data_IF_881606967888
#
_entry.id   IF_881606967888
#
_cell.length_a   1.000
_cell.length_b   1.000
_cell.length_c   1.000
_cell.angle_alpha   90.00
_cell.angle_beta   90.00
_cell.angle_gamma   90.00
#
_symmetry.space_group_name_H-M   'P 1'
#
loop_
_entity.id
_entity.type
_entity.pdbx_description
1 polymer ?
#
# COMPACT_ATOMS: atom_id res chain seq x y z
N UNK A 1 -19.30 25.51 -49.46
CA UNK A 1 -18.85 26.29 -48.32
C UNK A 1 -19.20 25.94 -47.13
N UNK A 2 -18.45 25.08 -46.32
CA UNK A 2 -17.34 25.89 -45.66
C UNK A 2 -17.84 27.01 -44.99
N UNK A 3 -18.40 27.30 -43.75
CA UNK A 3 -16.83 27.40 -42.14
C UNK A 3 -17.59 26.89 -41.04
N UNK A 4 -17.03 26.29 -40.20
CA UNK A 4 -16.79 26.03 -38.60
C UNK A 4 -17.00 27.33 -37.87
N UNK A 5 -17.70 26.54 -36.68
CA UNK A 5 -17.07 26.83 -35.01
C UNK A 5 -16.87 25.59 -34.37
N UNK A 6 -15.63 25.43 -33.48
CA UNK A 6 -15.57 24.45 -32.32
C UNK A 6 -15.33 24.96 -31.18
N UNK A 7 -15.68 24.02 -30.15
CA UNK A 7 -14.97 24.49 -28.65
C UNK A 7 -14.55 23.10 -28.10
N UNK A 8 -13.64 23.72 -27.13
CA UNK A 8 -12.39 23.18 -26.83
C UNK A 8 -12.64 22.28 -25.81
N UNK A 9 -11.98 20.88 -25.88
CA UNK A 9 -12.39 20.26 -24.64
C UNK A 9 -11.09 20.39 -23.87
N UNK A 10 -11.61 20.94 -22.69
CA UNK A 10 -10.24 21.14 -21.47
C UNK A 10 -10.82 19.33 -20.96
N UNK A 11 -9.30 18.92 -20.65
CA UNK A 11 -9.18 17.89 -20.29
C UNK A 11 -9.51 16.99 -19.00
N UNK A 12 -10.66 16.74 -18.54
CA UNK A 12 -11.11 16.55 -17.59
C UNK A 12 -10.49 15.64 -16.62
N UNK A 13 -9.97 15.68 -15.79
CA UNK A 13 -9.37 14.68 -14.52
C UNK A 13 -10.15 14.53 -13.94
N UNK A 14 -10.93 12.78 -14.41
CA UNK A 14 -11.96 12.07 -13.04
C UNK A 14 -10.94 11.45 -12.94
N UNK A 15 -10.47 12.42 -10.83
CA UNK A 15 -10.46 11.42 -10.37
C UNK A 15 -11.25 10.86 -9.51
N UNK A 16 -11.69 9.10 -9.51
CA UNK A 16 -12.43 8.55 -8.59
C UNK A 16 -11.67 8.12 -7.85
N UNK A 17 -11.95 8.05 -6.50
CA UNK A 17 -12.00 7.33 -5.10
C UNK A 17 -12.65 6.27 -5.42
N UNK A 18 -12.44 5.41 -5.92
CA UNK A 18 -13.22 4.28 -5.69
C UNK A 18 -12.34 3.20 -4.56
N UNK A 19 -13.02 3.67 -3.32
CA UNK A 19 -12.96 2.47 -2.06
C UNK A 19 -13.20 0.71 -2.72
N UNK A 20 -12.81 0.67 -3.87
CA UNK A 20 -13.37 -1.15 -4.14
C UNK A 20 -12.04 -1.66 -3.34
N UNK A 21 -12.04 -2.59 -3.04
CA UNK A 21 -11.23 -3.61 -2.66
C UNK A 21 -10.92 -4.87 -3.72
N UNK A 22 -10.54 -4.38 -4.85
CA UNK A 22 -9.88 -4.88 -5.82
C UNK A 22 -8.87 -4.94 -5.85
N UNK A 23 -7.59 -6.14 -5.64
CA UNK A 23 -6.86 -7.15 -5.58
C UNK A 23 -5.45 -6.35 -5.64
N UNK A 24 -5.41 -5.30 -4.65
CA UNK A 24 -4.02 -4.87 -4.55
C UNK A 24 -3.13 -5.95 -4.25
N UNK A 25 -2.10 -6.53 -4.40
CA UNK A 25 -1.19 -7.50 -4.01
C UNK A 25 -1.74 -8.72 -3.19
N UNK A 26 -2.57 -10.15 -3.42
CA UNK A 26 -3.29 -10.42 -3.06
C UNK A 26 -2.67 -10.87 -1.50
N UNK A 27 -3.18 -10.99 -0.44
CA UNK A 27 -3.04 -11.13 1.16
C UNK A 27 -3.38 -12.48 0.49
N UNK A 28 -2.67 -13.71 0.61
CA UNK A 28 -2.74 -14.42 1.04
C UNK A 28 -3.59 -15.96 2.33
N UNK A 29 -3.45 -14.46 3.48
CA UNK A 29 -3.91 -15.13 5.04
C UNK A 29 -5.17 -14.43 4.53
N UNK A 30 -6.42 -15.80 4.29
CA UNK A 30 -7.87 -15.29 4.83
C UNK A 30 -7.90 -15.11 6.09
N UNK A 31 -9.21 -14.07 6.88
CA UNK A 31 -9.69 -13.93 7.90
C UNK A 31 -8.27 -13.38 8.36
N UNK A 32 -7.93 -12.19 8.39
CA UNK A 32 -6.26 -11.64 8.41
C UNK A 32 -6.63 -10.12 9.42
N UNK A 33 -7.87 -10.06 9.17
CA UNK A 33 -8.15 -8.64 10.21
C UNK A 33 -9.32 -9.14 11.25
N UNK A 34 -9.05 -10.52 11.20
CA UNK A 34 -9.99 -11.03 12.55
C UNK A 34 -11.62 -10.68 12.94
N UNK A 35 -11.87 -10.23 11.96
CA UNK A 35 -13.26 -10.05 11.91
C UNK A 35 -14.09 -10.91 11.54
N UNK A 36 -13.76 -11.96 11.33
CA UNK A 36 -14.97 -12.99 11.35
C UNK A 36 -14.56 -14.27 12.36
N UNK A 37 -15.72 -14.30 12.90
CA UNK A 37 -15.51 -15.23 14.43
C UNK A 37 -16.44 -14.54 15.19
N UNK A 38 -16.38 -15.72 16.71
CA UNK A 38 -16.72 -14.78 17.51
C UNK A 38 -15.98 -14.95 19.42
N UNK A 39 -15.98 -13.64 19.53
CA UNK A 39 -15.24 -13.19 20.84
C UNK A 39 -15.30 -14.48 21.88
N UNK A 40 -13.84 -14.66 22.33
CA UNK A 40 -13.79 -16.04 23.18
C UNK A 40 -13.89 -17.14 22.80
N UNK A 41 -13.41 -17.63 21.32
CA UNK A 41 -12.90 -18.67 20.74
C UNK A 41 -12.04 -18.36 19.41
N UNK A 42 -11.42 -19.39 18.90
CA UNK A 42 -10.20 -19.37 18.02
C UNK A 42 -11.05 -18.43 16.31
N UNK A 43 -10.27 -18.08 16.15
CA UNK A 43 -10.71 -17.56 14.48
C UNK A 43 -10.95 -19.14 13.40
N UNK A 44 -12.09 -18.93 12.83
CA UNK A 44 -12.20 -20.23 11.77
C UNK A 44 -10.75 -20.48 11.15
N UNK A 45 -10.20 -21.65 10.74
CA UNK A 45 -9.18 -21.96 10.55
C UNK A 45 -8.26 -21.40 10.80
N UNK A 46 -7.57 -21.20 12.27
CA UNK A 46 -6.59 -21.19 12.85
C UNK A 46 -6.76 -22.42 14.40
N UNK A 47 -5.25 -22.67 14.39
CA UNK A 47 -5.47 -23.57 15.54
C UNK A 47 -4.69 -22.92 16.91
N UNK A 48 -4.82 -22.91 17.68
CA UNK A 48 -3.65 -22.92 19.41
C UNK A 48 -2.91 -24.05 19.11
N UNK A 49 -1.71 -23.78 19.08
CA UNK A 49 -0.62 -24.88 19.60
C UNK A 49 0.28 -24.49 20.44
N UNK A 50 0.43 -24.88 21.29
CA UNK A 50 1.55 -24.95 22.60
C UNK A 50 2.23 -26.18 22.68
N UNK A 51 3.49 -25.63 22.22
CA UNK A 51 4.72 -26.35 22.11
C UNK A 51 5.65 -26.11 23.53
N UNK A 52 6.57 -27.14 23.61
CA UNK A 52 7.29 -26.99 25.02
C UNK A 52 7.31 -27.05 26.35
N UNK A 53 5.86 -27.45 26.31
CA UNK A 53 5.08 -26.71 28.25
C UNK A 53 4.65 -25.71 27.70
N UNK A 54 4.24 -24.74 27.04
CA UNK A 54 3.46 -23.88 27.16
C UNK A 54 2.28 -23.62 27.44
N UNK A 55 1.94 -22.94 28.62
CA UNK A 55 0.78 -22.49 29.04
C UNK A 55 -0.16 -21.39 29.05
N UNK A 56 -1.58 -21.17 28.33
CA UNK A 56 -1.85 -19.80 28.54
C UNK A 56 -3.36 -20.39 27.62
N UNK A 57 -3.28 -19.19 26.84
CA UNK A 57 -4.83 -19.33 25.80
C UNK A 57 -4.43 -18.23 24.13
N UNK A 58 -5.41 -18.86 23.41
CA UNK A 58 -5.37 -18.11 22.17
C UNK A 58 -7.07 -17.87 21.53
N UNK A 59 -7.37 -16.95 21.48
CA UNK A 59 -8.75 -16.33 21.33
C UNK A 59 -8.92 -15.33 20.61
N UNK A 60 -9.88 -14.74 19.66
CA UNK A 60 -10.42 -13.43 19.45
C UNK A 60 -11.33 -12.67 20.60
N UNK A 61 -10.65 -11.19 20.73
CA UNK A 61 -11.36 -9.97 21.61
C UNK A 61 -11.60 -9.15 20.89
N UNK A 62 -12.21 -8.38 21.96
CA UNK A 62 -12.89 -7.02 20.63
C UNK A 62 -11.86 -5.49 21.62
N UNK A 63 -10.61 -6.00 21.95
CA UNK A 63 -9.56 -5.13 23.00
C UNK A 63 -8.55 -4.66 21.81
N UNK A 64 -7.95 -3.94 21.84
CA UNK A 64 -6.82 -3.90 21.06
C UNK A 64 -6.58 -4.11 19.64
N UNK A 65 -7.94 -3.66 19.24
CA UNK A 65 -7.84 -4.24 17.58
C UNK A 65 -7.26 -2.99 16.96
N UNK A 66 -6.35 -2.90 16.03
CA UNK A 66 -6.00 -2.26 14.95
C UNK A 66 -6.73 -1.70 13.85
N UNK A 67 -7.37 -2.50 13.51
CA UNK A 67 -8.65 -2.05 12.40
C UNK A 67 -10.13 -3.03 12.69
N UNK A 68 -11.05 -2.48 12.17
CA UNK A 68 -12.19 -3.29 12.43
C UNK A 68 -12.18 -3.32 13.96
N UNK A 69 -13.32 -4.17 14.71
CA UNK A 69 -13.66 -4.82 16.55
C UNK A 69 -12.37 -5.56 16.99
N UNK A 70 -12.57 -6.57 16.72
CA UNK A 70 -11.65 -7.57 16.98
C UNK A 70 -9.96 -7.91 16.56
N UNK A 71 -9.22 -8.32 17.38
CA UNK A 71 -8.16 -9.19 17.48
C UNK A 71 -7.66 -10.08 17.86
N UNK A 72 -6.87 -11.25 17.67
CA UNK A 72 -6.43 -12.00 18.21
C UNK A 72 -5.64 -11.89 19.10
N UNK A 73 -6.17 -12.29 20.70
CA UNK A 73 -5.37 -12.49 21.90
C UNK A 73 -5.13 -13.69 22.12
N UNK A 74 -3.17 -13.56 22.81
CA UNK A 74 -2.35 -15.16 22.73
C UNK A 74 -2.05 -14.52 24.67
N UNK A 75 -1.88 -15.39 25.51
CA UNK A 75 -1.48 -15.31 26.48
C UNK A 75 -0.65 -16.08 26.84
N UNK A 76 1.04 -15.72 26.90
CA UNK A 76 1.67 -17.08 27.57
C UNK A 76 1.44 -17.02 29.44
N UNK A 77 1.17 -18.09 30.27
CA UNK A 77 1.37 -18.01 31.47
C UNK A 77 2.69 -18.32 31.93
N UNK A 78 3.29 -18.89 31.66
CA UNK A 78 4.72 -19.37 31.41
C UNK A 78 5.83 -19.05 30.83
N UNK A 79 6.96 -19.54 31.64
CA UNK A 79 8.66 -18.59 30.94
C UNK A 79 8.83 -20.17 29.91
N UNK A 80 8.00 -20.98 29.67
CA UNK A 80 8.51 -22.43 28.98
C UNK A 80 7.77 -22.26 27.54
N UNK A 81 8.46 -23.03 26.48
CA UNK A 81 7.54 -23.35 25.55
C UNK A 81 7.66 -22.33 24.52
N UNK A 82 6.56 -22.63 23.45
CA UNK A 82 6.32 -21.61 22.35
C UNK A 82 4.36 -21.49 22.20
N UNK A 83 3.70 -20.63 23.05
CA UNK A 83 2.46 -20.41 22.52
C UNK A 83 2.46 -19.78 21.35
N UNK A 84 1.25 -20.09 20.29
CA UNK A 84 1.08 -19.27 18.85
C UNK A 84 -0.31 -19.68 18.69
N UNK A 85 -0.88 -19.04 17.61
CA UNK A 85 -2.11 -19.19 16.84
C UNK A 85 -0.74 -19.97 15.59
N UNK A 86 -1.67 -20.85 14.42
CA UNK A 86 -0.89 -21.55 13.77
C UNK A 86 -2.06 -21.50 12.15
N UNK A 87 -1.81 -20.94 11.43
CA UNK A 87 -2.48 -20.66 10.06
C UNK A 87 -1.87 -21.38 8.75
N UNK A 88 -2.22 -22.44 8.55
CA UNK A 88 -1.82 -23.32 7.22
C UNK A 88 -2.02 -22.25 6.01
N UNK A 89 -0.91 -22.33 5.26
CA UNK A 89 -1.23 -21.32 4.02
C UNK A 89 -0.69 -21.79 2.89
N UNK A 90 -1.21 -22.21 1.60
CA UNK A 90 -0.71 -22.60 0.09
C UNK A 90 0.01 -20.91 -0.03
N UNK A 91 1.50 -21.51 -0.57
CA UNK A 91 2.56 -20.44 -0.64
C UNK A 91 3.13 -20.93 -2.19
N UNK A 92 3.04 -19.85 -3.41
CA UNK A 92 3.32 -20.08 -4.83
C UNK A 92 4.01 -19.46 -5.04
N UNK A 93 5.39 -20.04 -5.70
CA UNK A 93 6.39 -19.04 -6.54
C UNK A 93 6.57 -17.76 -6.46
N UNK A 94 7.09 -17.19 -6.01
CA UNK A 94 6.80 -15.62 -6.04
C UNK A 94 7.46 -14.68 -5.16
N UNK A 95 7.71 -13.71 -5.12
CA UNK A 95 8.37 -12.70 -3.67
C UNK A 95 7.59 -12.23 -2.60
N UNK A 96 7.41 -11.81 -1.25
CA UNK A 96 6.53 -11.38 -0.98
C UNK A 96 7.18 -10.77 0.08
N UNK A 97 6.23 -9.99 1.08
CA UNK A 97 6.01 -9.61 2.24
C UNK A 97 5.36 -9.72 2.98
N UNK A 98 5.82 -10.07 4.31
CA UNK A 98 5.28 -10.84 5.45
C UNK A 98 5.23 -9.13 6.75
N UNK A 99 3.63 -9.15 6.90
CA UNK A 99 3.51 -8.22 7.85
C UNK A 99 2.09 -8.27 8.70
N UNK A 100 2.08 -7.78 10.09
CA UNK A 100 1.36 -7.56 10.72
C UNK A 100 1.20 -6.79 11.44
N UNK A 101 0.02 -6.01 12.30
CA UNK A 101 0.03 -5.40 13.65
C UNK A 101 0.03 -6.27 15.04
N UNK A 102 0.62 -5.76 15.53
CA UNK A 102 0.85 -6.39 17.17
C UNK A 102 1.11 -5.42 18.30
N UNK A 103 0.05 -5.73 19.70
CA UNK A 103 0.82 -4.73 21.22
C UNK A 103 0.54 -5.89 21.49
N UNK A 104 1.66 -5.51 23.40
CA UNK A 104 1.87 -6.36 23.51
C UNK A 104 1.64 -5.90 25.30
N UNK A 105 1.76 -6.46 26.64
CA UNK A 105 1.24 -5.48 27.90
C UNK A 105 2.69 -4.85 28.57
N UNK A 106 3.64 -5.62 28.00
CA UNK A 106 5.05 -4.97 28.15
C UNK A 106 5.76 -5.21 27.28
N UNK A 107 7.34 -4.60 27.41
CA UNK A 107 8.18 -5.06 26.52
C UNK A 107 8.73 -6.28 26.48
N UNK A 108 8.32 -6.82 25.01
CA UNK A 108 8.42 -8.36 25.12
C UNK A 108 9.02 -8.74 23.83
N UNK A 109 9.84 -9.92 23.38
CA UNK A 109 10.52 -9.77 22.37
C UNK A 109 9.93 -11.51 22.20
N UNK A 110 9.58 -11.46 20.57
CA UNK A 110 8.25 -12.32 20.51
C UNK A 110 9.06 -12.77 18.95
N UNK A 111 8.66 -14.33 18.46
CA UNK A 111 8.98 -14.68 16.83
C UNK A 111 7.70 -14.44 16.18
N UNK A 112 7.91 -14.22 15.18
CA UNK A 112 7.32 -14.02 14.08
C UNK A 112 7.42 -14.41 12.80
N UNK A 113 6.99 -16.01 12.37
CA UNK A 113 8.03 -17.08 10.95
C UNK A 113 6.79 -17.41 10.66
N UNK A 114 7.37 -18.20 9.77
CA UNK A 114 6.84 -18.60 8.76
C UNK A 114 7.35 -20.14 8.42
N UNK A 115 6.84 -21.15 8.40
CA UNK A 115 7.29 -22.77 8.17
C UNK A 115 7.09 -22.84 7.35
N UNK A 116 7.61 -23.61 6.56
CA UNK A 116 7.31 -24.95 5.67
C UNK A 116 7.15 -25.84 5.99
N UNK A 117 5.59 -26.49 6.23
CA UNK A 117 4.74 -28.05 6.50
C UNK A 117 5.96 -29.06 6.56
N UNK A 118 6.62 -29.37 5.12
CA UNK A 118 7.05 -30.66 4.84
C UNK A 118 7.91 -30.85 5.29
N UNK A 119 9.23 -29.33 6.19
CA UNK A 119 10.36 -29.98 6.64
C UNK A 119 10.49 -29.03 7.75
N UNK A 120 9.82 -28.26 8.01
CA UNK A 120 10.07 -27.14 9.43
C UNK A 120 11.12 -26.21 9.16
N UNK A 121 11.75 -25.88 8.11
CA UNK A 121 12.34 -25.05 7.85
C UNK A 121 11.97 -23.76 8.15
N UNK A 122 12.60 -22.69 8.81
CA UNK A 122 12.22 -21.37 9.23
C UNK A 122 12.26 -20.57 7.72
N UNK A 123 11.57 -19.70 7.20
CA UNK A 123 11.92 -19.22 5.92
C UNK A 123 12.04 -17.46 6.16
N UNK A 124 11.23 -17.28 6.79
CA UNK A 124 11.93 -15.48 6.32
C UNK A 124 11.36 -14.35 7.79
N UNK A 125 12.01 -13.26 7.79
CA UNK A 125 11.33 -12.57 8.61
C UNK A 125 10.86 -11.10 8.20
N UNK A 126 10.51 -10.54 7.20
CA UNK A 126 9.86 -9.34 6.80
C UNK A 126 9.57 -9.81 4.97
N UNK A 127 10.38 -10.32 4.53
CA UNK A 127 10.54 -10.48 2.83
C UNK A 127 10.83 -11.37 2.05
N UNK A 128 10.95 -12.06 1.38
CA UNK A 128 11.28 -13.34 0.77
C UNK A 128 11.14 -13.26 -0.88
N UNK A 129 11.91 -14.42 -1.14
CA UNK A 129 11.88 -14.79 -2.93
C UNK A 129 11.97 -16.49 -2.89
N UNK A 130 10.81 -16.98 -3.10
CA UNK A 130 10.50 -18.31 -3.30
C UNK A 130 10.41 -18.83 -4.42
N UNK A 131 10.77 -20.24 -4.90
CA UNK A 131 10.92 -20.92 -6.01
C UNK A 131 10.38 -21.72 -6.29
N UNK A 132 9.52 -22.21 -5.22
CA UNK A 132 8.60 -23.41 -5.07
C UNK A 132 7.21 -23.35 -4.33
N UNK A 133 6.25 -24.09 -4.94
CA UNK A 133 5.03 -23.84 -4.28
C UNK A 133 5.22 -24.99 -3.01
N UNK A 134 4.64 -24.23 -1.59
CA UNK A 134 4.14 -25.35 -0.45
C UNK A 134 3.74 -24.69 0.51
N UNK A 135 3.00 -25.55 1.73
CA UNK A 135 2.09 -25.19 2.09
C UNK A 135 2.89 -24.78 3.65
N UNK A 136 2.60 -23.04 3.64
CA UNK A 136 3.62 -22.70 4.97
C UNK A 136 2.56 -22.73 6.38
N UNK A 137 3.35 -22.33 7.30
CA UNK A 137 2.21 -22.22 8.54
C UNK A 137 3.35 -20.79 9.09
N UNK A 138 1.93 -20.11 9.13
CA UNK A 138 2.07 -19.06 9.80
C UNK A 138 2.04 -18.93 11.08
N UNK A 139 3.04 -18.11 12.24
CA UNK A 139 2.92 -18.44 13.26
C UNK A 139 3.84 -17.44 14.02
N UNK A 140 3.30 -16.65 15.19
CA UNK A 140 3.03 -15.43 15.51
C UNK A 140 3.02 -15.81 17.36
N UNK A 141 3.56 -15.86 18.29
CA UNK A 141 2.56 -16.12 19.33
C UNK A 141 4.11 -15.32 20.67
N UNK A 142 4.19 -16.18 21.69
CA UNK A 142 5.12 -16.09 23.14
C UNK A 142 5.98 -17.03 23.17
N UNK A 143 7.20 -16.63 23.70
CA UNK A 143 8.33 -18.08 24.49
C UNK A 143 8.47 -17.38 25.60
N UNK A 144 7.91 -16.21 26.07
CA UNK A 144 7.50 -16.47 27.41
C UNK A 144 6.68 -15.76 28.22
N UNK A 145 6.75 -15.58 29.32
CA UNK A 145 4.84 -14.45 29.94
C UNK A 145 4.67 -13.79 29.92
N UNK A 146 3.64 -13.23 28.99
CA UNK A 146 3.00 -12.00 28.80
C UNK A 146 2.03 -12.19 27.83
N UNK A 147 1.35 -11.18 26.69
CA UNK A 147 0.20 -11.57 26.16
C UNK A 147 0.67 -10.45 24.55
N UNK A 148 -0.22 -10.67 24.26
CA UNK A 148 -0.19 -10.32 22.84
C UNK A 148 -1.53 -10.46 22.29
N UNK A 149 -1.61 -8.46 21.42
CA UNK A 149 -2.91 -8.76 20.42
C UNK A 149 -2.41 -8.61 19.64
N UNK A 150 -2.53 -9.33 18.49
CA UNK A 150 -2.49 -9.34 16.86
C UNK A 150 -3.58 -8.94 15.98
N UNK A 151 -3.16 -8.25 14.91
CA UNK A 151 -4.02 -7.71 13.93
C UNK A 151 -3.59 -7.43 12.60
N UNK A 152 -4.57 -7.61 11.32
CA UNK A 152 -3.63 -7.47 10.14
C UNK A 152 -2.33 -8.52 9.72
N UNK A 153 -2.92 -9.54 9.80
CA UNK A 153 -1.86 -10.77 9.85
C UNK A 153 -1.80 -10.90 7.88
N UNK A 154 -0.80 -10.03 7.30
CA UNK A 154 -0.49 -10.34 5.89
C UNK A 154 0.79 -10.84 5.80
N UNK A 155 0.08 -12.21 4.17
CA UNK A 155 1.59 -12.50 3.67
C UNK A 155 1.21 -12.07 2.13
N UNK A 156 1.85 -11.17 1.88
CA UNK A 156 1.11 -10.33 0.61
C UNK A 156 2.70 -10.37 -0.75
N UNK A 157 1.75 -11.65 -1.46
CA UNK A 157 2.54 -11.81 -2.94
C UNK A 157 2.62 -10.29 -3.55
N UNK A 158 3.99 -9.70 -3.78
CA UNK A 158 4.57 -9.34 -4.91
C UNK A 158 4.09 -9.57 -5.81
N UNK A 159 3.65 -8.42 -6.82
CA UNK A 159 3.64 -8.84 -8.09
C UNK A 159 4.68 -9.07 -9.11
N UNK A 160 4.78 -9.51 -10.05
CA UNK A 160 5.27 -10.15 -10.94
C UNK A 160 5.17 -9.06 -11.99
N UNK A 161 6.30 -8.32 -12.23
CA UNK A 161 6.12 -7.32 -13.43
C UNK A 161 6.12 -8.55 -14.88
N UNK A 162 5.37 -9.53 -15.20
CA UNK A 162 5.05 -9.99 -16.74
C UNK A 162 5.67 -9.25 -17.81
N UNK A 163 4.64 -8.35 -17.77
CA UNK A 163 5.01 -7.00 -18.81
C UNK A 163 4.20 -6.08 -18.41
N UNK A 164 4.87 -4.74 -19.16
CA UNK A 164 4.90 -3.51 -18.90
C UNK A 164 3.85 -3.07 -20.04
N UNK A 165 2.59 -2.04 -19.74
CA UNK A 165 1.28 -2.60 -20.30
C UNK A 165 1.82 -1.76 -21.86
N UNK A 166 1.55 -2.03 -22.73
CA UNK A 166 1.39 -1.05 -24.39
C UNK A 166 1.85 0.14 -24.50
N UNK A 167 0.78 0.81 -23.18
CA UNK A 167 0.40 2.43 -23.77
C UNK A 167 1.22 3.21 -22.68
N UNK A 168 1.79 2.51 -21.33
CA UNK A 168 2.32 2.58 -20.46
C UNK A 168 4.22 2.53 -21.13
N UNK A 169 4.93 4.00 -20.63
CA UNK A 169 6.56 3.73 -20.45
C UNK A 169 6.73 4.14 -19.53
N UNK A 170 7.92 3.34 -18.55
CA UNK A 170 8.75 3.78 -17.46
C UNK A 170 9.83 4.62 -17.97
N UNK A 171 10.19 5.43 -16.95
CA UNK A 171 11.26 5.95 -17.29
C UNK A 171 11.89 6.30 -15.88
N UNK A 172 13.22 6.07 -15.85
CA UNK A 172 14.17 6.70 -15.23
C UNK A 172 15.01 8.16 -15.59
N UNK A 173 14.85 9.32 -14.25
CA UNK A 173 14.94 10.76 -15.21
C UNK A 173 16.16 10.66 -15.12
N UNK A 174 17.54 9.82 -14.50
CA UNK A 174 18.46 9.79 -14.14
C UNK A 174 18.90 11.06 -13.41
N UNK A 175 18.27 12.08 -13.08
CA UNK A 175 18.27 12.96 -11.79
C UNK A 175 17.42 13.05 -10.85
N UNK A 176 17.65 13.10 -9.76
CA UNK A 176 16.83 13.30 -8.63
C UNK A 176 16.09 14.39 -7.99
N UNK A 177 16.69 15.43 -8.22
CA UNK A 177 16.33 17.15 -8.12
C UNK A 177 15.50 17.75 -9.29
N UNK A 178 14.54 18.29 -9.24
CA UNK A 178 13.92 18.89 -10.20
C UNK A 178 13.21 20.20 -9.73
N UNK A 179 14.05 21.75 -10.48
CA UNK A 179 13.78 22.58 -10.43
C UNK A 179 12.20 23.39 -10.77
N UNK A 180 12.36 24.60 -10.34
CA UNK A 180 11.31 25.67 -11.13
C UNK A 180 11.36 25.40 -12.39
N UNK A 181 10.77 25.28 -13.33
CA UNK A 181 11.03 24.86 -15.07
C UNK A 181 11.03 23.97 -14.94
N UNK A 182 11.34 22.68 -14.45
CA UNK A 182 10.68 21.26 -15.01
C UNK A 182 10.00 21.00 -16.67
N UNK A 183 10.55 20.74 -17.16
CA UNK A 183 9.69 19.92 -18.60
C UNK A 183 9.46 18.55 -18.44
N UNK A 184 8.72 18.09 -17.87
CA UNK A 184 8.64 16.29 -18.18
C UNK A 184 8.47 15.83 -19.67
N UNK A 185 8.22 16.71 -21.04
CA UNK A 185 7.97 16.46 -22.16
C UNK A 185 9.79 16.20 -23.06
N UNK A 186 11.00 16.67 -21.56
CA UNK A 186 12.34 16.71 -22.61
C UNK A 186 12.48 15.69 -21.91
N UNK A 187 12.66 14.34 -22.58
CA UNK A 187 13.18 13.10 -21.99
C UNK A 187 14.66 12.73 -22.59
N UNK A 188 15.39 13.47 -23.41
CA UNK A 188 16.67 13.46 -23.82
C UNK A 188 17.43 12.80 -23.07
N UNK A 189 17.57 12.95 -21.61
CA UNK A 189 18.21 12.55 -20.92
C UNK A 189 18.06 11.31 -19.79
N UNK A 190 16.15 10.90 -20.09
CA UNK A 190 15.78 10.02 -19.78
C UNK A 190 16.12 9.07 -20.42
N UNK A 191 16.57 7.42 -19.33
CA UNK A 191 16.20 6.47 -19.69
C UNK A 191 15.10 5.60 -19.50
N UNK A 192 14.53 5.11 -20.69
CA UNK A 192 13.67 3.60 -20.88
C UNK A 192 13.49 2.65 -20.19
N UNK A 193 13.03 2.50 -19.30
CA UNK A 193 13.14 1.17 -18.64
C UNK A 193 12.02 -0.05 -19.46
N UNK A 194 12.52 -1.30 -19.94
CA UNK A 194 11.84 -2.16 -20.53
C UNK A 194 11.50 -3.32 -19.88
N UNK A 195 12.96 -4.21 -19.12
CA UNK A 195 12.98 -5.20 -18.59
C UNK A 195 13.19 -5.44 -16.84
N UNK A 196 14.29 -4.23 -16.77
CA UNK A 196 14.81 -3.95 -15.21
C UNK A 196 14.16 -2.76 -15.04
N UNK A 197 12.85 -2.46 -14.08
CA UNK A 197 12.58 -1.82 -13.09
C UNK A 197 13.41 -1.35 -11.83
N UNK A 198 14.24 -2.17 -11.48
CA UNK A 198 14.94 -2.39 -10.40
C UNK A 198 15.97 -1.25 -10.00
N UNK A 199 16.72 -0.91 -10.75
CA UNK A 199 17.63 0.14 -10.67
C UNK A 199 17.48 1.43 -11.44
N UNK A 200 16.79 2.02 -10.70
CA UNK A 200 16.38 3.51 -10.33
C UNK A 200 17.76 4.44 -10.22
N UNK A 201 18.27 5.20 -10.91
CA UNK A 201 19.13 5.95 -10.30
C UNK A 201 18.97 7.27 -9.93
N UNK A 202 17.85 8.14 -11.00
CA UNK A 202 17.13 9.17 -10.82
C UNK A 202 16.04 9.09 -9.95
N UNK A 203 15.18 9.37 -10.02
CA UNK A 203 13.48 9.60 -10.03
C UNK A 203 12.62 8.77 -11.25
N UNK A 204 11.47 8.22 -10.60
CA UNK A 204 10.65 7.14 -11.19
C UNK A 204 9.70 8.38 -11.74
N UNK A 205 9.52 8.00 -13.15
CA UNK A 205 8.55 8.77 -14.17
C UNK A 205 7.86 7.88 -14.54
N UNK A 206 6.78 7.53 -15.05
CA UNK A 206 5.74 6.71 -15.47
C UNK A 206 4.70 7.79 -16.41
N UNK A 207 4.70 7.68 -18.13
CA UNK A 207 4.16 7.72 -18.66
C UNK A 207 2.67 7.02 -19.52
N UNK A 208 1.28 7.90 -19.39
CA UNK A 208 0.32 6.93 -20.02
C UNK A 208 -0.05 7.72 -21.46
N UNK A 209 -1.01 7.42 -21.73
CA UNK A 209 -1.58 8.39 -23.03
C UNK A 209 -2.03 9.69 -22.79
N UNK A 210 -2.09 9.74 -21.48
CA UNK A 210 -2.73 11.06 -21.09
C UNK A 210 -1.91 12.09 -19.90
N UNK A 211 -1.14 11.34 -19.35
CA UNK A 211 -0.13 11.98 -18.11
C UNK A 211 1.15 11.70 -18.30
N UNK A 212 2.14 12.73 -18.12
CA UNK A 212 3.50 12.37 -17.30
C UNK A 212 3.49 12.19 -15.83
N UNK A 213 3.63 11.65 -15.04
CA UNK A 213 3.86 11.35 -13.70
C UNK A 213 4.70 11.21 -13.24
N UNK A 214 5.29 11.95 -12.42
CA UNK A 214 6.87 12.29 -11.42
C UNK A 214 6.73 12.20 -10.32
N UNK A 215 7.50 11.23 -9.85
CA UNK A 215 7.94 10.63 -8.20
C UNK A 215 8.92 11.52 -7.80
N UNK A 216 9.21 12.72 -7.16
CA UNK A 216 10.39 13.46 -6.77
C UNK A 216 10.60 13.36 -5.57
N UNK A 217 11.81 12.45 -6.00
CA UNK A 217 12.44 11.85 -3.95
C UNK A 217 13.18 13.29 -3.63
N UNK A 218 14.01 13.63 -3.47
CA UNK A 218 14.29 15.11 -2.83
C UNK A 218 13.10 15.96 -2.74
N UNK A 219 12.26 16.51 -3.46
CA UNK A 219 10.74 17.16 -3.31
C UNK A 219 9.64 16.89 -2.55
N UNK A 220 9.66 15.30 -1.68
CA UNK A 220 8.73 14.72 -1.65
C UNK A 220 7.71 14.67 -1.81
N UNK A 221 7.14 15.17 -3.09
CA UNK A 221 5.78 15.21 -3.94
C UNK A 221 6.05 14.13 -5.28
N UNK A 222 4.72 14.05 -5.44
CA UNK A 222 4.27 13.37 -6.82
C UNK A 222 3.51 14.39 -7.54
N UNK A 223 4.11 14.55 -8.55
CA UNK A 223 3.81 15.78 -9.96
C UNK A 223 2.97 14.93 -11.19
N UNK A 224 2.13 15.56 -11.21
CA UNK A 224 1.10 15.05 -12.58
C UNK A 224 1.02 16.03 -13.56
N UNK A 225 1.33 15.81 -14.83
CA UNK A 225 1.49 16.77 -15.55
C UNK A 225 0.72 16.09 -17.28
N UNK A 226 -0.34 17.09 -17.62
CA UNK A 226 -0.09 15.95 -19.07
C UNK A 226 0.43 16.28 -19.86
N UNK A 227 0.26 15.28 -21.00
CA UNK A 227 0.76 15.38 -22.23
C UNK A 227 1.40 16.76 -22.81
N UNK A 228 1.05 17.67 -22.65
CA UNK A 228 1.31 18.89 -23.22
C UNK A 228 2.41 20.10 -22.29
N UNK A 229 2.58 19.13 -20.98
CA UNK A 229 3.76 19.87 -20.21
C UNK A 229 3.17 20.72 -18.81
N UNK A 230 1.36 20.92 -19.50
CA UNK A 230 0.62 21.89 -18.26
C UNK A 230 0.58 20.71 -16.80
N UNK A 231 1.04 21.24 -15.59
CA UNK A 231 1.05 20.72 -14.13
C UNK A 231 -0.22 20.55 -14.43
N UNK A 232 -1.14 19.48 -13.75
CA UNK A 232 -2.67 19.22 -13.32
C UNK A 232 -2.80 19.11 -11.79
N UNK A 233 -1.54 18.45 -11.32
CA UNK A 233 -1.61 17.99 -9.79
C UNK A 233 -0.67 17.74 -9.38
N UNK A 234 -0.10 18.39 -7.88
CA UNK A 234 0.92 17.83 -7.04
C UNK A 234 0.22 16.98 -5.88
N UNK A 235 1.11 15.94 -5.80
CA UNK A 235 0.60 15.59 -4.61
C UNK A 235 1.43 15.28 -3.55
N UNK A 236 0.98 15.55 -2.13
CA UNK A 236 1.70 15.56 -0.54
C UNK A 236 0.82 14.49 0.36
N UNK A 237 1.57 14.42 1.32
CA UNK A 237 1.04 13.86 2.39
C UNK A 237 -0.14 14.89 3.13
N UNK A 238 -1.17 14.71 4.23
CA UNK A 238 -1.68 16.17 4.96
C UNK A 238 -0.61 16.15 6.12
N UNK A 239 -0.39 15.43 6.56
CA UNK A 239 0.32 15.62 8.29
C UNK A 239 1.95 15.82 7.96
N UNK A 240 2.53 16.54 7.16
CA UNK A 240 3.68 16.93 6.81
C UNK A 240 3.39 18.65 5.54
N UNK A 241 2.34 18.62 6.05
CA UNK A 241 2.54 20.65 5.38
C UNK A 241 3.84 21.04 6.01
N UNK A 242 4.52 22.03 5.11
CA UNK A 242 4.90 23.14 5.70
C UNK A 242 6.61 22.40 6.22
N UNK A 243 6.75 20.79 6.74
CA UNK A 243 7.84 20.17 6.93
C UNK A 243 8.93 20.02 5.38
N UNK A 244 9.94 19.57 5.70
CA UNK A 244 10.98 19.10 4.97
C UNK A 244 10.53 17.38 4.37
N UNK A 245 9.86 16.59 3.46
CA UNK A 245 9.86 15.87 2.79
C UNK A 245 10.50 15.61 2.19
N UNK A 246 10.54 14.10 2.16
CA UNK A 246 11.52 13.11 1.16
C UNK A 246 10.49 11.90 0.61
N UNK A 247 11.27 11.54 -0.47
CA UNK A 247 10.34 10.10 -0.84
C UNK A 247 11.18 9.24 -1.14
N UNK A 248 11.62 8.51 -0.07
CA UNK A 248 12.67 7.62 0.51
C UNK A 248 12.68 6.11 -0.38
N UNK A 249 11.81 5.85 -0.45
CA UNK A 249 11.32 4.85 -1.61
C UNK A 249 10.80 4.52 -2.54
N UNK A 250 10.90 4.70 -3.91
CA UNK A 250 10.04 4.56 -4.92
C UNK A 250 10.43 3.53 -5.89
N UNK A 251 9.25 2.48 -5.98
CA UNK A 251 9.37 1.29 -6.17
C UNK A 251 7.88 0.74 -7.05
N UNK A 252 8.34 -0.03 -8.06
CA UNK A 252 7.47 -0.39 -9.19
C UNK A 252 7.60 -1.81 -8.63
N UNK A 253 5.75 -1.81 -8.06
CA UNK A 253 5.64 -3.16 -7.26
C UNK A 253 5.12 -4.35 -8.19
N UNK A 254 4.10 -4.33 -9.06
CA UNK A 254 4.59 -4.94 -10.72
C UNK A 254 3.13 -4.24 -11.27
N UNK A 255 2.76 -5.20 -12.30
CA UNK A 255 1.52 -4.58 -13.00
C UNK A 255 -0.02 -5.52 -12.59
N UNK A 256 -0.93 -4.91 -13.14
CA UNK A 256 -2.20 -5.48 -12.36
C UNK A 256 -3.37 -4.97 -13.56
N UNK A 257 -4.25 -5.91 -13.84
CA UNK A 257 -5.37 -5.33 -15.00
C UNK A 257 -4.75 -4.24 -15.80
N UNK A 258 -4.27 -4.37 -16.61
CA UNK A 258 -2.78 -3.31 -17.37
C UNK A 258 -2.44 -1.84 -17.06
N UNK A 259 -2.45 -2.07 -15.36
CA UNK A 259 -2.06 -0.84 -14.59
C UNK A 259 -0.67 -1.65 -13.69
N UNK A 260 -0.07 -0.52 -13.52
CA UNK A 260 1.66 -0.35 -13.08
C UNK A 260 1.10 0.23 -11.37
N UNK A 261 1.78 -0.50 -10.26
CA UNK A 261 1.73 -0.45 -9.39
C UNK A 261 2.47 -0.17 -9.02
N UNK A 262 2.99 1.52 -7.85
CA UNK A 262 4.07 1.73 -7.47
C UNK A 262 3.50 1.86 -6.44
N UNK A 263 4.67 1.42 -5.05
CA UNK A 263 4.99 2.08 -4.04
C UNK A 263 5.71 3.10 -3.60
N UNK A 264 5.64 4.12 -2.69
CA UNK A 264 6.32 5.32 -2.75
C UNK A 264 6.61 5.19 -0.74
N UNK A 265 7.37 5.44 -0.48
CA UNK A 265 7.67 5.79 1.25
C UNK A 265 7.19 7.45 1.55
N UNK A 266 6.46 8.29 1.98
CA UNK A 266 6.83 9.87 2.54
C UNK A 266 7.62 9.08 3.74
N UNK A 267 8.73 10.53 3.81
CA UNK A 267 8.97 10.38 5.01
C UNK A 267 9.41 11.52 5.50
N UNK A 268 9.58 12.30 7.08
CA UNK A 268 10.59 12.91 7.74
C UNK A 268 11.54 12.69 8.59
N UNK A 269 12.06 13.35 9.49
CA UNK A 269 12.24 13.02 11.06
C UNK A 269 11.58 11.83 11.51
N UNK A 270 10.29 12.17 11.38
CA UNK A 270 9.39 11.26 12.61
C UNK A 270 8.53 10.28 12.10
N UNK A 271 8.43 10.43 10.54
CA UNK A 271 7.64 9.76 9.96
C UNK A 271 8.22 9.04 8.53
N UNK A 272 7.47 7.68 8.66
CA UNK A 272 7.87 6.90 7.34
C UNK A 272 6.31 6.36 6.70
N UNK A 273 5.66 7.07 5.75
CA UNK A 273 4.29 6.10 5.29
C UNK A 273 4.70 5.89 3.91
N UNK A 274 4.17 4.11 3.87
CA UNK A 274 3.69 3.93 2.74
C UNK A 274 2.53 4.30 1.50
N UNK A 275 2.46 4.67 0.46
CA UNK A 275 1.36 4.99 -0.01
C UNK A 275 1.82 4.51 -1.78
N UNK A 276 0.38 3.32 -2.05
CA UNK A 276 0.43 2.70 -3.09
C UNK A 276 -0.08 3.83 -4.46
N UNK A 277 0.32 3.59 -5.58
CA UNK A 277 -0.53 4.61 -6.81
C UNK A 277 -1.11 3.22 -7.92
N UNK A 278 -1.65 3.98 -8.12
CA UNK A 278 -2.26 2.87 -9.45
C UNK A 278 -2.30 3.32 -10.82
N UNK A 279 -2.11 3.33 -11.61
CA UNK A 279 -2.17 4.08 -12.98
C UNK A 279 -2.00 3.10 -14.30
N UNK A 280 -3.09 2.91 -14.83
CA UNK A 280 -3.79 2.35 -15.68
C UNK A 280 -3.46 3.41 -16.98
N UNK A 281 -4.13 2.90 -18.32
CA UNK A 281 -4.22 2.91 -19.25
C UNK A 281 -5.08 4.29 -20.01
N UNK A 282 -6.14 4.56 -18.64
CA UNK A 282 -6.90 5.49 -18.52
C UNK A 282 -6.62 7.35 -17.82
N UNK A 283 -7.03 8.08 -17.85
CA UNK A 283 -7.25 9.25 -17.11
C UNK A 283 -7.08 9.24 -15.38
N UNK A 284 -7.60 7.75 -14.66
CA UNK A 284 -7.59 7.39 -13.47
C UNK A 284 -6.18 7.21 -12.95
N UNK A 285 -5.90 8.22 -11.48
CA UNK A 285 -4.85 7.12 -10.66
C UNK A 285 -5.84 6.96 -9.21
N UNK A 286 -5.67 5.91 -8.81
CA UNK A 286 -5.83 5.61 -7.93
C UNK A 286 -5.31 5.97 -6.68
N UNK A 287 -5.09 6.46 -5.83
CA UNK A 287 -3.84 6.41 -4.24
C UNK A 287 -4.24 5.91 -3.26
N UNK A 288 -4.01 4.57 -2.52
CA UNK A 288 -4.03 4.28 -1.33
C UNK A 288 -2.99 4.88 -0.34
N UNK A 289 -3.48 5.32 0.84
CA UNK A 289 -2.56 5.73 1.77
C UNK A 289 -2.59 4.58 2.83
N UNK A 290 -1.23 4.47 3.47
CA UNK A 290 -1.53 3.88 4.83
C UNK A 290 -2.08 4.59 6.17
N UNK A 291 -2.36 3.66 6.79
CA UNK A 291 -3.09 4.09 8.21
C UNK A 291 -2.03 5.10 8.96
N UNK A 292 -2.87 5.73 9.81
CA UNK A 292 -1.87 6.52 10.53
C UNK A 292 -1.16 7.93 9.82
N UNK A 293 -1.19 8.06 8.30
CA UNK A 293 -0.99 9.10 7.60
C UNK A 293 -1.85 10.59 7.37
N UNK A 294 -3.16 10.29 8.34
CA UNK A 294 -3.93 11.21 8.00
C UNK A 294 -4.26 11.72 6.89
N UNK A 295 -4.44 11.27 5.61
CA UNK A 295 -4.76 11.72 4.55
C UNK A 295 -3.59 12.14 3.34
N UNK A 296 -4.05 12.51 2.27
CA UNK A 296 -3.35 13.18 1.35
C UNK A 296 -3.99 14.51 0.54
N UNK A 297 -3.05 15.32 0.52
CA UNK A 297 -3.70 16.91 -0.07
C UNK A 297 -2.88 16.57 -1.75
N UNK A 298 -3.81 16.97 -2.52
CA UNK A 298 -4.14 17.20 -3.79
C UNK A 298 -3.73 18.99 -3.96
N UNK A 299 -3.16 19.21 -4.83
CA UNK A 299 -2.75 20.33 -5.07
C UNK A 299 -3.39 20.50 -6.51
N UNK A 300 -4.28 20.95 -6.65
CA UNK A 300 -5.05 21.21 -8.75
C UNK A 300 -6.49 21.87 -8.85
N UNK A 301 -6.42 22.39 -9.81
CA UNK A 301 -7.17 23.17 -10.41
C UNK A 301 -8.53 21.87 -10.35
N UNK A 302 -9.30 21.77 -9.10
CA UNK A 302 -10.11 20.34 -9.28
C UNK A 302 -11.68 21.33 -9.73
N UNK A 303 -12.15 20.77 -10.28
CA UNK A 303 -13.76 20.97 -10.59
C UNK A 303 -14.88 20.93 -9.66
N UNK A 304 -14.97 19.98 -9.17
CA UNK A 304 -15.85 19.01 -8.38
C UNK A 304 -14.98 17.46 -7.32
N UNK A 305 -14.87 17.63 -6.15
CA UNK A 305 -14.63 16.34 -5.56
C UNK A 305 -15.96 15.24 -5.26
N UNK A 306 -15.58 14.25 -5.74
CA UNK A 306 -17.08 13.12 -5.23
C UNK A 306 -16.33 12.42 -4.07
N UNK A 307 -17.14 12.00 -3.12
CA UNK A 307 -17.18 11.23 -1.89
C UNK A 307 -18.23 10.27 -1.85
N UNK A 308 -17.53 8.99 -2.30
CA UNK A 308 -18.44 7.90 -2.02
C UNK A 308 -18.96 7.62 -0.70
N UNK A 309 -20.77 7.64 -0.98
CA UNK A 309 -21.31 6.90 0.03
C UNK A 309 -21.79 5.88 -0.02
N UNK A 310 -21.35 4.64 0.80
CA UNK A 310 -22.42 3.31 1.14
C UNK A 310 -23.81 3.64 1.08
N UNK A 311 -23.96 4.23 1.95
CA UNK A 311 -25.41 4.46 2.37
C UNK A 311 -26.47 5.40 1.87
N UNK A 312 -25.74 6.96 1.10
CA UNK A 312 -26.41 7.81 0.50
C UNK A 312 -26.32 7.80 -0.83
N UNK A 313 -26.79 9.21 -1.20
CA UNK A 313 -25.67 9.71 -2.76
C UNK A 313 -24.74 10.15 -2.25
N UNK A 314 -23.98 10.14 -3.37
CA UNK A 314 -22.04 10.81 -3.52
C UNK A 314 -22.44 12.34 -3.01
N UNK A 315 -21.90 12.55 -2.28
CA UNK A 315 -20.80 13.73 -1.90
C UNK A 315 -20.33 14.62 -3.03
N UNK A 316 -20.89 15.30 -3.75
CA UNK A 316 -20.42 16.42 -4.68
C UNK A 316 -20.17 17.32 -3.89
N UNK A 317 -18.74 17.90 -3.56
CA UNK A 317 -18.12 19.18 -3.29
C UNK A 317 -17.54 19.97 -4.34
N UNK A 318 -18.27 21.11 -4.87
CA UNK A 318 -17.70 22.08 -5.87
C UNK A 318 -17.16 23.46 -4.93
N UNK A 319 -15.67 22.89 -5.37
CA UNK A 319 -14.85 24.29 -5.04
C UNK A 319 -15.27 25.79 -4.73
N UNK A 320 -15.96 25.96 -5.94
CA UNK A 320 -16.56 27.77 -5.91
C UNK A 320 -17.18 27.63 -4.43
N UNK A 321 -17.79 26.74 -3.39
CA UNK A 321 -17.94 26.96 -2.06
C UNK A 321 -16.97 27.00 -1.14
N UNK A 322 -15.92 26.53 -1.23
CA UNK A 322 -14.87 26.73 -0.28
C UNK A 322 -13.20 27.55 -0.77
N UNK A 323 -12.83 28.21 0.29
CA UNK A 323 -12.53 29.01 -0.09
C UNK A 323 -10.51 29.17 -0.52
N UNK A 324 -10.22 27.99 0.43
CA UNK A 324 -8.58 27.80 0.37
C UNK A 324 -8.56 25.63 0.21
N UNK A 325 -9.06 25.53 0.79
CA UNK A 325 -8.84 23.97 1.14
C UNK A 325 -10.29 23.17 1.02
N UNK A 326 -10.62 21.85 0.72
CA UNK A 326 -11.84 21.22 0.75
C UNK A 326 -11.39 19.49 1.10
N UNK A 327 -11.51 19.39 2.48
CA UNK A 327 -11.28 18.06 3.45
C UNK A 327 -12.10 17.40 3.41
N UNK A 328 -12.08 16.32 2.45
CA UNK A 328 -13.06 14.77 2.28
C UNK A 328 -12.51 13.78 3.40
N UNK A 329 -13.63 13.43 4.21
CA UNK A 329 -13.25 12.40 5.14
C UNK A 329 -12.88 11.18 4.03
N UNK A 330 -11.92 10.25 4.37
CA UNK A 330 -11.93 8.86 3.39
C UNK A 330 -12.74 7.82 4.77
N UNK A 331 -13.54 7.54 4.14
CA UNK A 331 -14.35 6.26 4.78
C UNK A 331 -13.53 5.12 4.74
#
# INVERSE_FOLDING_TARGET
MCIKKAYLLCPIILIFLFVNPLLLAQNIVTNSDFETGKIGELPDEWQDQKEGGAEGNVFLTDKEAHSGKQSLFIENTNDEGYIHPNKSVKISPGDYIFSFWAKSDKDIEFPAQIYNEADWNILFDTSCSLTKEFTGSIQIGLTSQGRLWLDDVELTKKMEIKQIPQNIKIWDTMAKKRDIGFKPQDKSKWRLLSDDVSNIKGDLAIENNFFIINFCSELGNVLIHSKSGQKRAEIKPVRLKGKDIKLTKCSILGTMNDSIVVETHFSNEDINFPVLFTIDKKQIIEIKSAQGMGGISIYSPIEYGVVPNFISDDLIFDPKYYKEAINIPSE
#
